data_IF_859835691371
#
_entry.id   IF_859835691371
#
_cell.length_a   1.000
_cell.length_b   1.000
_cell.length_c   1.000
_cell.angle_alpha   90.00
_cell.angle_beta   90.00
_cell.angle_gamma   90.00
#
_symmetry.space_group_name_H-M   'P 1'
#
loop_
_entity.id
_entity.type
_entity.pdbx_description
1 polymer ?
#
# COMPACT_ATOMS: atom_id res chain seq x y z
N UNK A 1 7.03 2.73 -41.95
CA UNK A 1 5.78 2.70 -41.42
C UNK A 1 6.11 3.60 -40.11
N UNK A 2 5.46 4.53 -39.56
CA UNK A 2 5.92 5.06 -38.24
C UNK A 2 4.91 4.61 -37.04
N UNK A 3 5.64 3.68 -36.43
CA UNK A 3 5.08 3.28 -35.29
C UNK A 3 4.65 4.29 -34.46
N UNK A 4 2.92 3.70 -33.96
CA UNK A 4 2.54 4.53 -33.36
C UNK A 4 2.60 4.85 -31.78
N UNK A 5 1.97 6.20 -31.12
CA UNK A 5 2.38 6.34 -30.16
C UNK A 5 1.92 5.53 -29.03
N UNK A 6 1.17 4.55 -29.20
CA UNK A 6 0.82 3.42 -28.47
C UNK A 6 1.91 2.35 -28.35
N UNK A 7 2.38 2.36 -29.83
CA UNK A 7 3.74 1.48 -29.20
C UNK A 7 4.61 1.67 -28.43
N UNK A 8 4.85 3.16 -28.93
CA UNK A 8 5.74 3.89 -28.01
C UNK A 8 5.26 3.83 -26.40
N UNK A 9 4.71 3.67 -26.29
CA UNK A 9 4.11 3.60 -24.62
C UNK A 9 4.66 2.26 -24.13
N UNK A 10 4.19 0.95 -25.08
CA UNK A 10 4.82 -0.15 -24.56
C UNK A 10 5.91 -0.32 -24.41
N UNK A 11 6.79 0.29 -25.24
CA UNK A 11 7.94 0.45 -25.54
C UNK A 11 9.33 1.26 -24.42
N UNK A 12 8.91 1.32 -23.19
CA UNK A 12 9.70 1.68 -21.97
C UNK A 12 9.50 1.28 -20.59
N UNK A 13 9.10 -0.05 -20.11
CA UNK A 13 9.98 -0.41 -19.25
C UNK A 13 10.18 -2.12 -19.30
N UNK A 14 11.73 -2.15 -19.92
CA UNK A 14 11.57 -3.95 -19.89
C UNK A 14 11.63 -4.42 -18.61
N UNK A 15 10.68 -5.23 -19.06
CA UNK A 15 10.68 -6.39 -17.79
C UNK A 15 11.56 -7.16 -17.50
N UNK A 16 12.64 -7.44 -16.64
CA UNK A 16 13.76 -8.30 -16.61
C UNK A 16 13.37 -9.93 -16.87
N UNK A 17 13.94 -10.48 -17.77
CA UNK A 17 13.79 -11.95 -17.93
C UNK A 17 13.58 -13.01 -16.33
N UNK A 18 12.93 -13.34 -16.44
CA UNK A 18 12.88 -14.05 -15.37
C UNK A 18 13.70 -15.49 -14.63
N UNK A 19 14.38 -14.92 -13.29
CA UNK A 19 15.36 -15.23 -13.28
C UNK A 19 15.21 -15.64 -11.59
N UNK A 20 15.83 -16.71 -11.13
CA UNK A 20 15.93 -17.27 -9.52
C UNK A 20 17.18 -16.86 -9.21
N UNK A 21 17.67 -16.54 -8.35
CA UNK A 21 19.03 -16.34 -7.49
C UNK A 21 19.04 -17.16 -5.71
N UNK A 22 19.80 -17.88 -5.68
CA UNK A 22 19.85 -18.88 -4.63
C UNK A 22 21.34 -18.57 -3.90
N UNK A 23 20.83 -18.37 -2.55
CA UNK A 23 21.95 -18.16 -1.52
C UNK A 23 21.56 -18.90 0.14
N UNK A 24 22.67 -19.59 0.39
CA UNK A 24 22.82 -19.98 1.47
C UNK A 24 23.82 -19.07 2.79
N UNK A 25 23.10 -19.24 3.77
CA UNK A 25 23.58 -18.60 5.12
C UNK A 25 23.62 -17.15 5.49
N UNK A 26 22.36 -16.75 4.78
CA UNK A 26 21.64 -14.89 4.28
C UNK A 26 21.60 -14.24 5.67
N UNK A 27 21.79 -13.00 5.85
CA UNK A 27 21.39 -12.48 6.77
C UNK A 27 20.25 -11.19 6.30
N UNK A 28 19.18 -11.06 6.78
CA UNK A 28 18.30 -10.04 6.29
C UNK A 28 18.68 -9.39 7.47
N UNK A 29 18.32 -7.74 6.90
CA UNK A 29 19.09 -7.28 8.06
C UNK A 29 18.33 -5.52 7.58
N UNK A 30 17.62 -4.78 8.88
CA UNK A 30 17.05 -3.25 8.95
C UNK A 30 17.89 -2.61 9.37
N UNK A 31 17.87 -1.84 8.80
CA UNK A 31 18.92 -0.42 9.02
C UNK A 31 18.27 0.63 9.68
N UNK A 32 18.45 2.03 9.90
CA UNK A 32 18.09 3.27 10.16
C UNK A 32 17.16 3.69 8.82
N UNK A 33 16.37 4.41 9.25
CA UNK A 33 15.63 5.06 8.27
C UNK A 33 16.02 6.16 7.84
N UNK A 34 16.50 6.01 6.54
CA UNK A 34 17.04 6.79 5.26
C UNK A 34 16.29 7.75 4.58
N UNK A 35 15.10 8.39 4.72
CA UNK A 35 14.43 8.90 4.22
C UNK A 35 12.02 8.20 4.83
N UNK A 36 11.65 9.68 4.29
CA UNK A 36 10.16 9.30 4.48
C UNK A 36 9.73 8.27 4.04
N UNK A 37 9.80 7.66 2.62
CA UNK A 37 9.70 6.07 2.04
C UNK A 37 11.15 5.12 2.10
N UNK A 38 12.00 5.82 2.64
CA UNK A 38 12.93 5.12 2.50
C UNK A 38 13.81 4.20 3.89
N UNK A 39 13.53 2.83 3.93
CA UNK A 39 14.25 2.01 4.55
C UNK A 39 15.30 1.38 4.10
N UNK A 40 16.34 1.45 5.35
CA UNK A 40 17.84 1.07 4.87
C UNK A 40 17.27 -0.36 4.70
N UNK A 41 17.70 -1.69 4.42
CA UNK A 41 17.60 -3.38 4.59
C UNK A 41 17.76 -3.86 3.42
N UNK A 42 18.58 -4.82 3.56
CA UNK A 42 18.76 -6.05 2.55
C UNK A 42 18.69 -7.15 3.10
N UNK A 43 19.16 -8.43 2.35
CA UNK A 43 19.76 -9.89 2.32
C UNK A 43 20.87 -9.95 1.66
N UNK A 44 21.85 -10.60 2.52
CA UNK A 44 23.06 -10.45 2.52
C UNK A 44 23.73 -11.70 3.10
N UNK A 45 24.77 -11.70 1.93
CA UNK A 45 25.37 -13.45 1.82
C UNK A 45 26.57 -13.34 3.48
N UNK A 46 27.39 -14.36 3.24
CA UNK A 46 27.84 -14.61 4.44
C UNK A 46 29.34 -13.85 4.34
N UNK A 47 29.63 -13.00 3.42
CA UNK A 47 30.52 -11.79 3.00
C UNK A 47 30.07 -10.33 3.07
N UNK A 48 28.85 -10.03 3.17
CA UNK A 48 28.11 -8.85 3.02
C UNK A 48 27.76 -8.20 1.99
N UNK A 49 27.58 -9.00 1.06
CA UNK A 49 27.32 -8.82 -0.48
C UNK A 49 25.52 -8.74 -0.12
N UNK A 50 25.15 -7.51 -0.93
CA UNK A 50 23.38 -7.57 -0.77
C UNK A 50 23.17 -8.56 -1.85
N UNK A 51 22.12 -9.32 -1.80
CA UNK A 51 21.43 -10.65 -2.87
C UNK A 51 20.69 -10.02 -3.96
N UNK A 52 20.30 -10.22 -5.08
CA UNK A 52 19.89 -9.46 -6.07
C UNK A 52 18.42 -9.49 -5.96
N UNK A 53 17.31 -9.13 -6.61
CA UNK A 53 16.58 -9.07 -6.35
C UNK A 53 15.54 -8.96 -4.99
N UNK A 54 16.11 -8.78 -4.13
CA UNK A 54 15.72 -8.58 -2.75
C UNK A 54 15.02 -7.09 -2.41
N UNK A 55 15.08 -6.31 -3.46
CA UNK A 55 14.80 -5.04 -3.71
C UNK A 55 13.56 -4.88 -3.40
N UNK A 56 12.75 -3.92 -2.31
CA UNK A 56 11.28 -3.71 -2.37
C UNK A 56 11.20 -2.22 -3.30
N UNK A 57 10.02 -2.07 -4.30
CA UNK A 57 10.32 -0.80 -4.56
C UNK A 57 8.52 -0.22 -4.69
N UNK A 58 8.09 0.26 -3.75
CA UNK A 58 6.87 0.27 -3.77
C UNK A 58 6.15 1.56 -3.20
N UNK A 59 4.78 2.35 -3.43
CA UNK A 59 4.24 3.38 -3.14
C UNK A 59 4.63 3.89 -1.77
N UNK A 60 4.51 2.79 -0.99
CA UNK A 60 4.76 3.19 0.39
C UNK A 60 6.44 2.81 0.66
N UNK A 61 6.91 2.26 0.37
CA UNK A 61 8.77 2.59 0.80
C UNK A 61 9.39 1.93 -0.54
N UNK A 62 10.61 2.06 -0.48
CA UNK A 62 11.78 1.97 -1.43
C UNK A 62 12.97 0.86 -0.47
N UNK A 63 13.42 -0.01 -0.35
CA UNK A 63 14.74 -0.39 0.10
C UNK A 63 16.06 0.26 -0.47
N UNK A 64 16.38 0.38 0.74
CA UNK A 64 18.26 0.44 -0.18
C UNK A 64 19.37 0.34 0.80
N UNK A 65 19.85 -1.08 0.03
CA UNK A 65 20.96 -2.06 0.69
C UNK A 65 21.74 -1.15 1.86
N UNK A 66 22.02 -1.14 2.92
CA UNK A 66 23.52 -0.79 3.72
C UNK A 66 24.68 -0.69 2.91
N UNK A 67 25.33 -0.09 3.28
CA UNK A 67 26.68 0.42 2.64
C UNK A 67 27.73 -0.82 3.52
N UNK A 68 27.58 -0.82 4.67
CA UNK A 68 28.31 -1.51 5.72
C UNK A 68 27.45 -2.44 6.67
N UNK A 69 26.71 -3.33 6.35
CA UNK A 69 25.38 -4.43 7.07
C UNK A 69 26.55 -4.76 8.41
N UNK A 70 25.99 -4.82 9.26
CA UNK A 70 26.12 -5.04 10.80
C UNK A 70 26.63 -6.47 10.56
N UNK A 71 28.29 -7.28 10.96
CA UNK A 71 28.24 -8.15 10.59
C UNK A 71 27.84 -9.34 12.01
N UNK A 72 27.50 -8.96 12.82
CA UNK A 72 26.82 -9.74 13.54
C UNK A 72 25.64 -10.72 13.25
N UNK A 73 25.94 -12.00 13.78
CA UNK A 73 24.61 -12.34 12.88
C UNK A 73 23.24 -12.07 13.66
N UNK A 74 22.11 -12.64 13.19
CA UNK A 74 20.98 -12.12 14.00
C UNK A 74 20.99 -13.29 14.44
N UNK A 75 19.83 -13.38 16.18
CA UNK A 75 20.10 -14.52 17.11
C UNK A 75 18.54 -15.79 16.49
N UNK A 76 17.64 -14.98 15.53
CA UNK A 76 16.79 -15.65 15.17
C UNK A 76 17.64 -16.52 13.81
N UNK A 77 16.99 -17.77 13.47
CA UNK A 77 17.31 -18.21 12.36
C UNK A 77 16.06 -19.00 12.05
N UNK A 78 15.97 -19.11 10.83
CA UNK A 78 14.74 -19.51 9.80
C UNK A 78 15.67 -20.46 9.05
N UNK A 79 15.46 -22.00 9.60
CA UNK A 79 16.10 -23.44 8.84
C UNK A 79 15.41 -23.97 7.37
N UNK A 80 13.98 -23.60 7.10
CA UNK A 80 13.35 -24.24 5.99
C UNK A 80 13.69 -22.57 5.19
N UNK A 81 14.08 -23.68 3.42
CA UNK A 81 13.97 -23.05 2.38
C UNK A 81 13.15 -21.75 2.28
N UNK A 82 13.22 -20.72 1.85
CA UNK A 82 12.82 -19.38 1.86
C UNK A 82 12.37 -18.96 0.08
N UNK A 83 11.40 -18.27 -0.09
CA UNK A 83 11.36 -17.63 -1.28
C UNK A 83 10.69 -16.09 -0.74
N UNK A 84 12.03 -15.08 -0.62
CA UNK A 84 11.72 -13.48 -0.26
C UNK A 84 10.74 -12.80 -1.39
N UNK A 85 9.38 -12.82 -1.04
CA UNK A 85 8.72 -12.07 -1.68
C UNK A 85 7.98 -11.13 -1.85
N UNK A 86 9.26 -10.33 -0.98
CA UNK A 86 9.10 -8.57 -0.93
C UNK A 86 8.33 -8.23 0.61
N UNK A 87 7.40 -7.22 0.16
CA UNK A 87 6.65 -6.32 1.60
C UNK A 87 5.29 -7.22 1.73
N UNK A 88 5.04 -7.27 3.14
CA UNK A 88 3.69 -7.77 3.80
C UNK A 88 2.65 -6.68 3.51
N UNK A 89 1.60 -6.69 3.42
CA UNK A 89 1.18 -5.26 2.80
C UNK A 89 -0.58 -5.89 3.99
N UNK A 90 -1.05 -4.84 4.77
CA UNK A 90 -2.31 -5.09 4.99
C UNK A 90 -3.88 -4.96 4.19
N UNK A 91 -3.80 -4.17 3.55
CA UNK A 91 -4.81 -3.44 2.49
C UNK A 91 -5.10 -4.43 1.43
N UNK A 92 -5.83 -4.73 0.52
CA UNK A 92 -6.12 -5.68 -0.27
C UNK A 92 -5.91 -5.15 -1.45
N UNK A 93 -6.10 -4.04 -1.63
CA UNK A 93 -5.26 -3.62 -3.42
C UNK A 93 -3.60 -3.66 -3.38
N UNK A 94 -3.07 -3.42 -2.26
CA UNK A 94 -1.74 -3.59 -2.50
C UNK A 94 -1.02 -4.75 -2.35
N UNK A 95 -1.90 -5.66 -1.68
CA UNK A 95 -1.47 -7.02 -1.94
C UNK A 95 -1.24 -7.51 -2.87
N UNK A 96 -2.79 -7.44 -3.72
CA UNK A 96 -2.91 -7.63 -5.51
C UNK A 96 -1.42 -7.20 -5.81
N UNK A 97 -1.50 -5.96 -5.60
CA UNK A 97 -0.15 -5.25 -6.36
C UNK A 97 0.97 -5.11 -6.28
N UNK A 98 1.25 -6.05 -4.58
CA UNK A 98 3.02 -6.54 -5.06
C UNK A 98 3.21 -7.83 -4.19
N UNK A 99 2.27 -8.62 -4.27
CA UNK A 99 2.49 -9.71 -3.34
C UNK A 99 2.92 -10.58 -4.56
N UNK A 100 2.07 -10.61 -5.71
CA UNK A 100 2.48 -11.72 -6.70
C UNK A 100 3.62 -11.56 -7.83
N UNK A 101 4.64 -10.84 -7.66
CA UNK A 101 5.81 -10.59 -8.78
C UNK A 101 6.41 -11.45 -8.99
N UNK A 102 6.36 -11.90 -7.66
CA UNK A 102 7.63 -13.05 -7.79
C UNK A 102 7.14 -14.63 -7.13
N UNK A 103 6.29 -14.58 -7.18
CA UNK A 103 5.50 -16.08 -6.97
C UNK A 103 5.26 -17.15 -7.83
N UNK A 104 5.64 -16.48 -9.24
CA UNK A 104 6.28 -17.46 -10.27
C UNK A 104 7.31 -18.43 -9.82
N UNK A 105 8.58 -18.07 -9.28
CA UNK A 105 9.63 -18.82 -8.89
C UNK A 105 8.93 -19.96 -7.96
N UNK A 106 8.07 -20.21 -7.31
CA UNK A 106 7.52 -21.37 -6.36
C UNK A 106 7.45 -22.59 -7.19
N UNK A 107 7.06 -22.55 -8.65
CA UNK A 107 7.34 -23.62 -9.87
C UNK A 107 8.50 -24.38 -10.13
N UNK A 108 9.31 -23.47 -9.89
CA UNK A 108 10.92 -23.66 -9.55
C UNK A 108 11.48 -23.97 -8.25
N UNK A 109 10.93 -24.24 -7.49
CA UNK A 109 11.64 -24.01 -6.57
C UNK A 109 11.12 -25.49 -5.22
N UNK A 110 11.87 -26.32 -4.74
CA UNK A 110 11.10 -27.46 -3.67
C UNK A 110 10.14 -26.93 -3.00
N UNK A 111 9.46 -28.47 -3.09
CA UNK A 111 7.90 -27.92 -2.40
C UNK A 111 7.82 -27.59 -1.26
N UNK A 112 8.77 -27.76 0.08
CA UNK A 112 9.06 -27.21 1.19
C UNK A 112 8.84 -25.83 1.55
N UNK A 113 9.28 -25.25 0.60
CA UNK A 113 10.09 -23.45 0.15
C UNK A 113 8.84 -22.49 0.40
N UNK A 114 9.08 -22.24 2.04
CA UNK A 114 7.82 -21.46 2.49
C UNK A 114 8.56 -19.34 1.97
N UNK A 115 6.73 -19.04 2.04
CA UNK A 115 7.24 -17.30 1.12
C UNK A 115 7.34 -16.58 2.81
N UNK A 116 8.50 -16.10 2.26
CA UNK A 116 9.33 -14.77 3.52
C UNK A 116 8.44 -13.59 3.25
N UNK A 117 7.12 -12.78 4.08
CA UNK A 117 7.65 -11.45 3.76
C UNK A 117 8.10 -10.56 4.88
N UNK A 118 8.76 -8.99 4.16
CA UNK A 118 9.09 -8.42 5.31
C UNK A 118 7.50 -7.50 5.77
N UNK A 119 7.67 -7.77 7.13
CA UNK A 119 7.25 -6.06 7.37
C UNK A 119 7.84 -5.59 8.01
N UNK A 120 7.49 -3.87 7.96
CA UNK A 120 7.75 -2.71 8.15
C UNK A 120 8.37 -2.77 9.87
N UNK A 121 9.30 -2.14 10.41
CA UNK A 121 9.79 -2.57 11.97
C UNK A 121 8.41 -2.04 12.88
N UNK A 122 8.24 -1.09 12.44
CA UNK A 122 6.97 -0.15 13.29
C UNK A 122 5.58 -0.98 12.97
N UNK A 123 5.46 -1.77 12.16
CA UNK A 123 4.17 -2.32 12.06
C UNK A 123 4.08 -4.38 12.70
N UNK A 124 5.41 -4.13 13.52
CA UNK A 124 5.11 -5.39 14.63
C UNK A 124 4.11 -6.34 15.05
N UNK A 125 2.92 -5.59 15.32
CA UNK A 125 1.99 -5.86 15.80
C UNK A 125 0.82 -5.73 14.82
N UNK A 126 1.14 -5.49 13.65
CA UNK A 126 0.07 -4.92 11.77
C UNK A 126 -0.59 -6.48 11.70
N UNK A 127 -1.78 -7.07 11.84
CA UNK A 127 -2.63 -8.20 11.20
C UNK A 127 -1.72 -8.06 9.70
N UNK A 128 -2.22 -9.03 8.76
CA UNK A 128 -2.11 -8.77 7.33
C UNK A 128 -3.18 -9.77 6.82
N UNK A 129 -4.46 -9.29 7.16
CA UNK A 129 -5.04 -10.40 6.83
C UNK A 129 -5.80 -10.80 5.20
N UNK A 130 -5.40 -10.50 4.53
CA UNK A 130 -5.64 -10.38 3.37
C UNK A 130 -4.17 -11.30 2.64
N UNK A 131 -3.40 -11.07 3.20
CA UNK A 131 -1.94 -12.26 2.41
C UNK A 131 -2.71 -13.22 2.00
N UNK A 132 -2.46 -14.57 3.31
CA UNK A 132 -2.99 -15.86 2.97
C UNK A 132 -4.05 -16.20 1.81
N UNK A 133 -5.43 -15.40 2.06
CA UNK A 133 -6.40 -15.53 1.45
C UNK A 133 -6.17 -15.13 0.04
N UNK A 134 -5.63 -14.36 -0.15
CA UNK A 134 -5.28 -13.91 -1.39
C UNK A 134 -4.20 -14.70 -2.33
N UNK A 135 -3.34 -15.62 -1.36
CA UNK A 135 -2.47 -16.77 -1.87
C UNK A 135 -2.99 -17.53 -2.27
N UNK A 136 -4.02 -18.10 -1.63
CA UNK A 136 -4.58 -19.42 -1.50
C UNK A 136 -5.64 -19.17 -2.50
N UNK A 137 -6.26 -18.07 -3.26
CA UNK A 137 -7.31 -17.77 -4.48
C UNK A 137 -6.35 -18.21 -5.44
N UNK A 138 -4.94 -17.63 -5.78
CA UNK A 138 -4.06 -18.61 -6.79
C UNK A 138 -3.52 -19.72 -6.60
N UNK A 139 -3.73 -20.56 -5.89
CA UNK A 139 -3.47 -21.81 -5.69
C UNK A 139 -2.00 -21.83 -5.12
N UNK A 140 -1.71 -21.17 -4.37
CA UNK A 140 -0.71 -20.90 -3.58
C UNK A 140 -1.00 -21.87 -2.10
N UNK A 141 -0.16 -22.56 -1.88
CA UNK A 141 -0.49 -22.83 -0.52
C UNK A 141 0.96 -23.07 0.57
N UNK A 142 1.77 -22.41 -0.47
CA UNK A 142 3.19 -22.85 0.72
C UNK A 142 2.89 -21.78 2.17
N UNK A 143 3.83 -22.62 3.24
CA UNK A 143 3.69 -21.87 4.18
C UNK A 143 4.02 -20.21 4.04
N UNK A 144 3.19 -19.19 4.95
CA UNK A 144 3.67 -17.88 4.60
C UNK A 144 4.14 -17.43 6.03
N UNK A 145 5.22 -16.93 6.25
CA UNK A 145 5.95 -15.94 7.44
C UNK A 145 6.30 -14.48 7.10
N UNK A 146 6.08 -13.98 8.18
CA UNK A 146 6.05 -12.49 8.15
C UNK A 146 7.08 -11.94 8.91
N UNK A 147 8.05 -10.76 8.83
CA UNK A 147 9.25 -11.01 10.06
C UNK A 147 9.48 -9.45 9.90
N UNK A 148 9.80 -9.12 10.91
CA UNK A 148 9.75 -7.33 11.44
C UNK A 148 10.81 -6.85 11.43
N UNK A 149 11.90 -7.98 12.17
CA UNK A 149 12.94 -7.84 12.34
C UNK A 149 14.17 -8.67 11.53
N UNK A 150 15.88 -8.86 12.47
CA UNK A 150 16.99 -8.74 11.77
C UNK A 150 16.91 -10.51 11.77
N UNK A 151 17.14 -11.55 11.08
CA UNK A 151 16.99 -12.81 11.26
C UNK A 151 18.05 -13.74 10.24
N UNK A 152 18.31 -14.57 10.72
CA UNK A 152 19.25 -15.78 9.34
C UNK A 152 18.73 -16.47 8.87
N UNK A 153 18.79 -16.74 7.88
CA UNK A 153 18.02 -17.95 6.33
C UNK A 153 19.33 -18.57 6.25
N UNK A 154 18.62 -19.78 6.13
CA UNK A 154 19.58 -21.13 6.28
C UNK A 154 19.99 -21.44 4.39
N UNK A 155 18.32 -21.21 3.82
CA UNK A 155 18.03 -21.03 2.51
C UNK A 155 17.31 -19.98 2.11
N UNK A 156 17.90 -19.18 0.99
CA UNK A 156 16.80 -18.40 0.21
C UNK A 156 16.99 -18.19 -1.03
N UNK A 157 16.08 -17.76 -1.41
CA UNK A 157 15.55 -17.65 -2.91
C UNK A 157 15.13 -16.09 -3.03
N UNK A 158 15.59 -15.48 -4.39
CA UNK A 158 15.33 -14.57 -4.58
C UNK A 158 14.98 -14.59 -5.69
N UNK A 159 13.81 -13.89 -6.49
CA UNK A 159 13.53 -13.64 -7.76
C UNK A 159 13.23 -12.58 -8.32
N UNK A 160 13.72 -12.21 -9.63
CA UNK A 160 12.97 -10.97 -10.57
C UNK A 160 12.04 -10.70 -10.27
N UNK A 161 10.91 -9.64 -10.24
CA UNK A 161 9.44 -9.23 -10.28
C UNK A 161 9.15 -9.30 -11.81
N UNK A 162 7.85 -9.70 -11.85
CA UNK A 162 7.12 -9.86 -13.07
C UNK A 162 6.05 -8.97 -13.34
N UNK A 163 5.79 -8.40 -12.12
CA UNK A 163 4.58 -7.62 -12.03
C UNK A 163 4.67 -6.79 -10.57
N UNK A 164 4.01 -5.68 -10.51
CA UNK A 164 3.48 -5.07 -9.74
C UNK A 164 4.08 -3.56 -9.59
N UNK A 165 4.04 -2.83 -8.13
CA UNK A 165 4.00 -1.25 -7.80
C UNK A 165 5.58 -0.92 -8.48
N UNK A 166 6.51 -1.50 -8.30
CA UNK A 166 7.83 -1.82 -9.02
C UNK A 166 7.46 -1.00 -10.55
N UNK A 167 6.67 -1.72 -11.34
CA UNK A 167 6.44 -1.24 -12.65
C UNK A 167 5.21 -0.64 -12.84
N UNK A 168 4.92 0.39 -11.88
CA UNK A 168 3.82 0.99 -12.01
C UNK A 168 2.49 0.34 -12.17
N UNK A 169 2.05 -1.04 -11.71
CA UNK A 169 0.96 -1.61 -11.84
C UNK A 169 0.97 -2.79 -12.70
N UNK A 170 1.72 -2.63 -13.49
CA UNK A 170 1.93 -3.58 -14.91
C UNK A 170 2.58 -4.94 -14.69
N UNK A 171 2.12 -5.72 -15.54
CA UNK A 171 2.98 -7.00 -15.41
C UNK A 171 3.50 -7.43 -16.98
N UNK A 172 4.33 -8.07 -16.69
CA UNK A 172 4.72 -8.70 -17.85
C UNK A 172 4.03 -10.00 -18.49
N UNK A 173 4.37 -10.10 -19.94
CA UNK A 173 4.06 -11.43 -20.48
C UNK A 173 4.08 -12.88 -19.93
N UNK A 174 5.28 -12.93 -19.22
CA UNK A 174 5.69 -14.04 -18.72
C UNK A 174 4.62 -14.58 -17.11
N UNK A 175 4.36 -13.22 -16.41
CA UNK A 175 3.49 -12.66 -15.23
C UNK A 175 2.24 -13.22 -15.56
N UNK A 176 1.53 -12.54 -17.21
CA UNK A 176 0.27 -13.07 -17.55
C UNK A 176 0.10 -14.79 -17.71
N UNK A 177 1.32 -15.16 -18.16
CA UNK A 177 0.96 -16.76 -18.74
C UNK A 177 1.21 -17.23 -17.11
N UNK A 178 1.87 -16.89 -16.24
CA UNK A 178 1.95 -17.79 -15.02
C UNK A 178 0.83 -17.47 -14.25
N UNK A 179 -0.14 -16.25 -14.51
CA UNK A 179 -1.67 -15.96 -13.79
C UNK A 179 -3.00 -17.18 -14.44
N UNK A 180 -2.71 -17.05 -15.57
CA UNK A 180 -3.64 -17.43 -16.90
C UNK A 180 -4.23 -18.91 -16.15
N UNK A 181 -3.65 -19.74 -16.13
CA UNK A 181 -4.13 -21.03 -15.28
C UNK A 181 -4.63 -20.97 -13.87
N UNK A 182 -4.46 -19.90 -13.23
CA UNK A 182 -4.74 -19.93 -11.72
C UNK A 182 -6.06 -19.13 -12.02
N UNK A 183 -7.00 -18.32 -12.50
CA UNK A 183 -7.82 -17.42 -12.94
C UNK A 183 -8.82 -17.87 -13.43
N UNK A 184 -9.91 -18.92 -12.90
CA UNK A 184 -10.89 -19.42 -13.65
C UNK A 184 -11.95 -18.11 -13.49
N UNK A 185 -11.71 -17.21 -15.06
CA UNK A 185 -12.89 -16.48 -14.96
C UNK A 185 -14.26 -17.21 -15.96
N UNK A 186 -14.50 -18.12 -16.31
CA UNK A 186 -15.28 -18.81 -17.01
C UNK A 186 -15.90 -17.88 -18.65
N UNK A 187 -17.16 -18.52 -19.10
CA UNK A 187 -17.71 -18.01 -19.74
C UNK A 187 -18.24 -16.25 -19.72
N UNK A 188 -18.18 -15.73 -20.24
CA UNK A 188 -18.69 -13.99 -20.54
C UNK A 188 -20.06 -14.39 -20.09
N UNK A 189 -21.19 -13.45 -19.72
CA UNK A 189 -22.18 -13.86 -19.42
C UNK A 189 -23.13 -12.46 -20.64
N UNK A 190 -23.75 -12.83 -21.84
CA UNK A 190 -23.87 -11.80 -22.43
C UNK A 190 -25.68 -10.74 -21.80
N UNK A 191 -25.32 -9.28 -22.29
CA UNK A 191 -26.12 -8.66 -21.24
C UNK A 191 -26.32 -8.35 -20.00
N UNK A 192 -25.64 -8.91 -19.30
CA UNK A 192 -25.24 -9.01 -17.75
C UNK A 192 -24.39 -7.28 -17.50
N UNK A 193 -25.19 -7.38 -16.72
CA UNK A 193 -25.04 -5.79 -16.27
C UNK A 193 -24.78 -5.48 -14.27
N UNK A 194 -22.96 -4.96 -14.52
CA UNK A 194 -23.10 -4.57 -12.72
C UNK A 194 -22.40 -3.39 -12.59
N UNK A 195 -22.56 -2.90 -11.21
CA UNK A 195 -22.07 -1.51 -10.59
C UNK A 195 -21.63 -2.38 -9.16
N UNK A 196 -20.14 -1.89 -9.92
CA UNK A 196 -19.39 -2.31 -8.86
C UNK A 196 -19.42 -1.37 -7.45
N UNK A 197 -20.28 -1.15 -6.54
CA UNK A 197 -20.26 -0.13 -5.30
C UNK A 197 -19.43 -0.49 -4.15
N UNK A 198 -19.23 1.20 -3.94
CA UNK A 198 -18.56 0.80 -2.46
C UNK A 198 -19.10 1.86 -1.31
N UNK A 199 -20.69 1.72 -1.26
CA UNK A 199 -21.20 2.54 -0.40
C UNK A 199 -21.76 1.85 0.66
N UNK A 200 -21.26 0.64 0.91
CA UNK A 200 -21.08 -0.04 2.47
C UNK A 200 -19.53 0.11 2.65
N UNK A 201 -18.69 0.54 2.50
CA UNK A 201 -17.27 0.88 2.99
C UNK A 201 -17.38 1.43 4.17
N UNK A 202 -18.29 2.20 4.68
CA UNK A 202 -18.26 3.04 5.04
C UNK A 202 -17.94 4.44 4.91
N UNK A 203 -18.71 5.55 5.98
CA UNK A 203 -18.12 7.01 5.41
C UNK A 203 -16.94 7.77 5.71
N UNK A 204 -16.00 6.95 6.68
CA UNK A 204 -14.03 7.55 6.85
C UNK A 204 -13.85 6.98 5.60
N UNK A 205 -14.54 6.20 4.33
CA UNK A 205 -13.60 5.98 3.70
C UNK A 205 -14.01 6.92 2.29
N UNK A 206 -12.76 7.18 1.81
CA UNK A 206 -12.99 7.63 0.44
C UNK A 206 -13.60 7.66 -0.43
N UNK A 207 -14.71 8.26 -1.28
CA UNK A 207 -15.73 8.13 -1.95
C UNK A 207 -16.13 9.19 -2.90
N UNK A 208 -17.72 9.24 -3.06
CA UNK A 208 -18.73 10.39 -3.94
C UNK A 208 -19.71 10.50 -3.20
N UNK A 209 -20.28 11.39 -2.86
CA UNK A 209 -21.55 11.63 -2.52
C UNK A 209 -22.78 11.09 -3.08
N UNK A 210 -23.58 10.60 -2.34
CA UNK A 210 -25.01 9.91 -2.80
C UNK A 210 -24.88 8.63 -3.82
N UNK A 211 -23.78 7.69 -3.64
CA UNK A 211 -23.46 6.81 -4.02
C UNK A 211 -25.01 5.90 -4.26
N UNK A 212 -25.70 5.52 -2.83
CA UNK A 212 -26.70 5.12 -2.67
C UNK A 212 -27.95 5.39 -4.27
N UNK A 213 -27.70 7.02 -4.17
CA UNK A 213 -28.83 7.49 -5.38
C UNK A 213 -28.05 6.80 -6.64
N UNK A 214 -27.09 6.81 -6.74
CA UNK A 214 -25.93 6.39 -7.94
C UNK A 214 -26.72 4.76 -8.17
N UNK A 215 -26.66 3.94 -7.39
CA UNK A 215 -27.20 2.35 -7.05
C UNK A 215 -28.57 2.62 -7.23
N UNK A 216 -29.77 3.31 -6.80
CA UNK A 216 -31.02 3.61 -7.58
C UNK A 216 -31.12 3.45 -8.88
N UNK A 217 -30.76 4.64 -9.31
CA UNK A 217 -30.61 4.99 -10.64
C UNK A 217 -30.20 3.75 -11.56
N UNK A 218 -28.89 3.31 -10.83
CA UNK A 218 -28.18 2.44 -12.02
C UNK A 218 -29.29 0.94 -12.24
N UNK A 219 -29.50 0.53 -10.33
CA UNK A 219 -30.58 -0.54 -10.62
C UNK A 219 -31.96 -0.81 -11.54
N UNK A 220 -32.18 0.66 -11.16
CA UNK A 220 -33.75 1.38 -12.44
C UNK A 220 -33.20 0.67 -13.76
N UNK A 221 -32.12 0.68 -14.40
CA UNK A 221 -31.28 0.28 -15.74
C UNK A 221 -30.92 -0.78 -15.83
N UNK A 222 -31.42 -1.70 -14.87
CA UNK A 222 -31.14 -3.26 -14.64
C UNK A 222 -29.26 -3.79 -14.67
N UNK A 223 -28.92 -2.85 -14.03
CA UNK A 223 -27.55 -3.32 -13.07
C UNK A 223 -28.01 -3.79 -11.82
N UNK A 224 -27.11 -5.27 -11.71
CA UNK A 224 -26.98 -5.63 -10.66
C UNK A 224 -25.70 -4.51 -9.53
N UNK A 225 -26.42 -4.23 -8.43
CA UNK A 225 -25.69 -3.78 -7.40
C UNK A 225 -24.57 -4.62 -6.73
N UNK A 226 -23.38 -4.59 -6.71
CA UNK A 226 -22.42 -5.79 -6.39
C UNK A 226 -21.37 -4.49 -5.17
N UNK A 227 -21.32 -5.15 -4.25
CA UNK A 227 -20.74 -4.81 -2.75
C UNK A 227 -19.42 -5.97 -2.75
N UNK A 228 -18.28 -5.58 -3.39
CA UNK A 228 -17.11 -6.39 -2.95
C UNK A 228 -17.21 -6.99 -1.65
N UNK A 229 -16.69 -6.58 -0.63
CA UNK A 229 -16.51 -6.52 0.79
C UNK A 229 -17.28 -7.34 1.35
N UNK A 230 -18.64 -7.81 0.96
CA UNK A 230 -19.80 -9.13 1.34
C UNK A 230 -19.16 -10.38 0.62
N UNK A 231 -18.34 -10.40 -0.35
CA UNK A 231 -18.09 -11.39 -0.89
C UNK A 231 -16.57 -12.14 -1.03
N UNK A 232 -16.40 -12.96 -1.33
CA UNK A 232 -15.00 -13.91 -1.31
C UNK A 232 -14.38 -13.50 -2.44
N UNK A 233 -13.11 -13.85 -2.20
CA UNK A 233 -12.47 -13.06 -3.93
C UNK A 233 -12.83 -14.21 -4.93
N UNK A 234 -13.03 -15.59 -4.63
CA UNK A 234 -13.71 -16.31 -5.64
C UNK A 234 -14.65 -15.82 -6.24
N UNK A 235 -15.94 -14.77 -5.90
CA UNK A 235 -17.23 -14.65 -5.45
C UNK A 235 -16.79 -13.22 -6.57
N UNK A 236 -16.37 -12.75 -6.50
CA UNK A 236 -15.51 -10.99 -6.88
C UNK A 236 -14.76 -11.58 -8.48
N UNK A 237 -13.80 -12.72 -8.18
CA UNK A 237 -13.72 -12.86 -9.56
C UNK A 237 -14.66 -13.44 -10.46
N UNK A 238 -15.25 -14.28 -10.22
CA UNK A 238 -16.58 -15.14 -10.85
C UNK A 238 -17.48 -13.70 -11.35
N UNK A 239 -17.74 -12.55 -10.95
CA UNK A 239 -18.51 -11.67 -10.91
C UNK A 239 -18.15 -10.46 -11.83
N UNK A 240 -16.62 -10.14 -11.95
CA UNK A 240 -15.93 -9.43 -12.29
C UNK A 240 -15.59 -9.83 -14.14
N UNK A 241 -15.37 -10.77 -14.32
CA UNK A 241 -14.82 -11.33 -15.28
C UNK A 241 -15.93 -12.37 -16.30
N UNK A 242 -17.02 -12.29 -15.76
CA UNK A 242 -18.50 -12.93 -16.67
C UNK A 242 -19.58 -11.84 -16.54
N UNK A 243 -19.18 -10.81 -16.43
CA UNK A 243 -20.19 -10.02 -16.79
C UNK A 243 -20.03 -8.83 -17.83
N UNK A 244 -20.72 -8.54 -18.45
CA UNK A 244 -20.39 -8.13 -20.16
C UNK A 244 -20.15 -6.42 -19.71
N UNK A 245 -21.13 -5.52 -19.10
CA UNK A 245 -20.93 -4.56 -18.96
C UNK A 245 -20.69 -3.92 -17.45
N UNK A 246 -19.56 -3.38 -17.06
CA UNK A 246 -19.28 -3.00 -15.38
C UNK A 246 -19.30 -1.50 -15.76
N UNK A 247 -19.57 -1.23 -14.48
CA UNK A 247 -19.66 0.31 -13.96
C UNK A 247 -18.64 0.09 -13.12
N UNK A 248 -17.93 0.74 -12.48
CA UNK A 248 -16.88 1.05 -11.06
C UNK A 248 -17.22 2.11 -10.51
N UNK A 249 -17.30 1.85 -9.07
CA UNK A 249 -17.04 2.99 -8.21
C UNK A 249 -15.49 2.94 -7.96
N UNK A 250 -14.67 4.00 -7.78
CA UNK A 250 -13.42 3.87 -7.98
C UNK A 250 -12.75 3.40 -7.23
N UNK A 251 -11.86 2.19 -7.02
CA UNK A 251 -11.94 1.26 -5.75
C UNK A 251 -10.55 0.48 -6.52
N UNK A 252 -10.16 -0.23 -5.04
CA UNK A 252 -9.35 -1.36 -5.55
C UNK A 252 -9.89 -2.41 -5.90
N UNK A 253 -11.16 -2.66 -6.15
CA UNK A 253 -11.63 -3.32 -7.07
C UNK A 253 -11.59 -3.56 -8.93
N UNK A 254 -10.81 -1.99 -9.13
CA UNK A 254 -10.03 -2.28 -10.57
C UNK A 254 -8.99 -2.89 -10.18
N UNK A 255 -8.15 -3.22 -9.55
CA UNK A 255 -7.26 -3.83 -9.18
C UNK A 255 -7.33 -5.26 -9.26
N UNK A 256 -8.55 -6.06 -9.16
CA UNK A 256 -9.12 -7.24 -9.23
C UNK A 256 -9.28 -7.54 -10.36
N UNK A 257 -10.28 -6.60 -11.29
CA UNK A 257 -10.37 -6.81 -12.56
C UNK A 257 -9.82 -6.39 -13.60
N UNK A 258 -8.05 -5.53 -13.21
CA UNK A 258 -7.44 -5.97 -14.39
C UNK A 258 -6.71 -7.39 -14.60
N UNK A 259 -6.65 -8.06 -13.20
CA UNK A 259 -6.34 -9.85 -13.56
C UNK A 259 -7.22 -10.83 -13.59
N UNK A 260 -8.34 -10.31 -13.68
CA UNK A 260 -9.71 -11.27 -13.80
C UNK A 260 -10.38 -10.31 -15.56
N UNK A 261 -9.85 -9.62 -15.63
CA UNK A 261 -10.68 -8.87 -17.19
C UNK A 261 -10.83 -9.97 -18.49
N UNK A 262 -11.88 -10.41 -18.75
CA UNK A 262 -12.17 -10.81 -20.06
C UNK A 262 -12.18 -10.15 -21.22
N UNK A 263 -11.77 -10.89 -22.15
CA UNK A 263 -12.15 -10.54 -23.95
C UNK A 263 -13.83 -9.83 -24.26
N UNK A 264 -14.20 -9.34 -24.61
CA UNK A 264 -15.46 -8.51 -25.31
C UNK A 264 -16.37 -7.92 -24.03
N UNK A 265 -15.82 -7.33 -23.11
CA UNK A 265 -16.37 -6.65 -21.79
C UNK A 265 -16.22 -5.68 -22.22
N UNK A 266 -17.17 -4.19 -21.75
CA UNK A 266 -17.26 -2.80 -21.51
C UNK A 266 -17.13 -2.22 -20.56
N UNK A 267 -16.56 -1.76 -19.88
CA UNK A 267 -16.34 -1.32 -18.61
C UNK A 267 -16.11 0.54 -18.32
N UNK A 268 -16.46 0.76 -17.53
CA UNK A 268 -16.56 2.30 -17.26
C UNK A 268 -15.89 2.27 -15.65
N UNK A 269 -15.47 3.91 -15.56
CA UNK A 269 -15.19 4.05 -13.46
C UNK A 269 -15.57 5.13 -13.54
N UNK A 270 -16.57 5.44 -12.55
CA UNK A 270 -16.92 6.96 -11.92
C UNK A 270 -16.07 7.11 -11.09
N UNK A 271 -15.34 8.32 -11.27
CA UNK A 271 -13.97 9.02 -10.45
C UNK A 271 -14.58 9.42 -9.46
N UNK A 272 -13.81 9.32 -8.00
CA UNK A 272 -14.11 9.96 -6.88
C UNK A 272 -12.82 11.10 -7.00
N UNK A 273 -11.74 10.96 -7.73
CA UNK A 273 -10.46 11.80 -7.86
C UNK A 273 -10.59 12.39 -9.28
N UNK A 274 -10.02 13.56 -9.14
CA UNK A 274 -9.61 14.53 -10.27
C UNK A 274 -9.01 13.56 -11.40
N UNK A 275 -7.77 12.67 -11.13
CA UNK A 275 -7.45 11.98 -11.45
C UNK A 275 -6.99 10.61 -11.61
N UNK A 276 -7.29 9.34 -11.49
CA UNK A 276 -7.13 8.18 -11.45
C UNK A 276 -5.85 8.05 -11.05
N UNK A 277 -5.66 7.45 -9.52
CA UNK A 277 -4.10 6.81 -9.20
C UNK A 277 -3.43 6.01 -10.09
N UNK A 278 -2.01 6.45 -10.55
CA UNK A 278 -0.87 6.09 -10.99
C UNK A 278 -1.10 4.49 -11.65
N UNK A 279 -0.84 4.01 -10.63
CA UNK A 279 -1.33 2.37 -10.27
C UNK A 279 -2.61 1.62 -11.33
N UNK A 280 -3.43 2.45 -10.75
CA UNK A 280 -4.35 2.38 -11.59
C UNK A 280 -4.96 2.48 -13.12
N UNK A 281 -3.66 3.51 -13.17
CA UNK A 281 -3.83 3.96 -14.68
C UNK A 281 -2.52 2.71 -15.70
N UNK A 282 -1.64 2.73 -14.74
CA UNK A 282 -0.28 1.64 -15.56
C UNK A 282 -1.54 0.27 -16.09
N UNK A 283 -2.09 -0.10 -14.79
CA UNK A 283 -3.24 -1.26 -15.25
C UNK A 283 -4.21 -1.13 -16.31
N UNK A 284 -5.00 -0.02 -16.16
CA UNK A 284 -5.64 0.03 -17.40
C UNK A 284 -4.88 0.17 -19.00
N UNK A 285 -3.90 1.15 -18.71
CA UNK A 285 -3.21 0.70 -19.95
C UNK A 285 -1.99 -0.46 -20.42
N UNK A 286 -2.36 -1.36 -19.30
CA UNK A 286 -1.21 -2.87 -19.91
C UNK A 286 -2.16 -3.81 -19.28
N UNK A 287 -3.64 -3.36 -19.52
CA UNK A 287 -5.04 -4.38 -19.58
C UNK A 287 -4.52 -5.46 -20.61
N UNK A 288 -5.38 -6.91 -20.66
CA UNK A 288 -5.48 -7.36 -22.08
C UNK A 288 -6.82 -7.93 -22.13
N UNK A 289 -7.80 -6.43 -21.65
CA UNK A 289 -9.27 -6.75 -21.69
C UNK A 289 -8.56 -5.70 -23.63
N UNK A 290 -9.85 -6.21 -24.47
CA UNK A 290 -9.99 -5.42 -26.19
C UNK A 290 -9.96 -4.13 -25.84
N UNK A 291 -11.04 -3.66 -24.81
CA UNK A 291 -11.53 -1.92 -24.54
C UNK A 291 -10.77 -1.59 -23.56
N UNK A 292 -10.23 -0.15 -23.63
CA UNK A 292 -9.85 0.23 -22.23
C UNK A 292 -11.16 0.51 -21.72
N UNK A 293 -10.69 0.65 -20.00
CA UNK A 293 -11.89 1.45 -19.03
C UNK A 293 -12.24 2.72 -19.39
N UNK A 294 -13.20 3.09 -19.40
CA UNK A 294 -13.88 4.44 -19.83
C UNK A 294 -13.70 5.33 -18.73
N UNK A 295 -13.23 6.05 -18.49
CA UNK A 295 -13.39 7.08 -17.22
C UNK A 295 -14.32 7.89 -16.90
N UNK A 296 -14.89 8.13 -16.33
CA UNK A 296 -16.43 8.69 -16.22
C UNK A 296 -16.23 10.13 -15.12
N UNK A 297 -15.52 10.94 -15.62
CA UNK A 297 -15.79 12.30 -14.67
C UNK A 297 -16.91 13.40 -14.94
N UNK A 298 -17.59 13.19 -14.25
CA UNK A 298 -18.72 13.92 -13.21
C UNK A 298 -18.71 14.62 -12.20
N UNK A 299 -17.33 14.87 -11.64
CA UNK A 299 -16.78 15.65 -10.37
C UNK A 299 -17.27 17.37 -10.39
N UNK A 300 -18.27 17.80 -9.41
CA UNK A 300 -18.07 19.02 -9.31
C UNK A 300 -16.93 19.32 -8.26
N UNK A 301 -16.70 18.97 -7.20
CA UNK A 301 -16.13 19.20 -5.94
C UNK A 301 -14.93 17.77 -5.30
N UNK A 302 -13.61 18.37 -5.13
CA UNK A 302 -13.07 17.24 -4.07
C UNK A 302 -13.08 17.97 -2.52
N UNK A 303 -13.34 17.40 -1.73
CA UNK A 303 -13.77 17.71 0.16
C UNK A 303 -13.33 16.83 0.51
N UNK A 304 -12.12 17.61 1.23
CA UNK A 304 -11.27 16.76 2.25
C UNK A 304 -12.15 16.95 3.59
N UNK A 305 -11.50 16.01 4.95
CA UNK A 305 -12.27 16.28 5.92
C UNK A 305 -10.80 16.59 6.49
N UNK A 306 -10.79 17.44 7.39
CA UNK A 306 -9.39 17.79 8.35
C UNK A 306 -8.77 16.91 8.90
N UNK A 307 -8.07 16.12 8.07
CA UNK A 307 -7.08 14.78 8.54
C UNK A 307 -5.87 14.52 7.67
N UNK A 308 -5.09 13.95 7.57
CA UNK A 308 -3.80 14.14 7.18
C UNK A 308 -3.79 13.41 5.22
N UNK A 309 -4.62 12.46 5.71
CA UNK A 309 -4.71 11.15 4.33
C UNK A 309 -5.71 11.93 3.60
N UNK A 310 -5.27 12.20 1.91
CA UNK A 310 -5.96 12.49 1.14
C UNK A 310 -7.40 11.45 0.33
N UNK A 311 -7.01 9.82 0.67
CA UNK A 311 -7.66 8.95 0.34
C UNK A 311 -8.82 8.80 0.78
N UNK A 312 -9.47 9.64 1.77
CA UNK A 312 -10.71 10.07 2.62
C UNK A 312 -11.27 11.30 2.29
N UNK A 313 -10.95 11.79 1.16
CA UNK A 313 -11.55 12.82 0.35
C UNK A 313 -12.94 12.61 -0.03
N UNK A 314 -14.11 13.19 -0.24
CA UNK A 314 -15.49 12.80 -0.53
C UNK A 314 -15.46 13.90 -1.62
N UNK A 315 -16.20 13.08 -3.14
CA UNK A 315 -16.35 13.98 -4.55
C UNK A 315 -17.56 14.22 -4.25
N UNK A 316 -18.00 15.39 -4.92
CA UNK A 316 -19.36 15.79 -4.98
C UNK A 316 -19.71 15.51 -6.64
N UNK A 317 -21.08 15.34 -6.92
CA UNK A 317 -20.93 14.73 -8.48
C UNK A 317 -22.36 15.94 -9.10
N UNK A 318 -21.53 16.24 -10.29
CA UNK A 318 -22.48 16.71 -11.22
C UNK A 318 -23.40 15.69 -11.80
N UNK A 319 -25.21 15.42 -11.83
CA UNK A 319 -26.08 13.85 -11.53
C UNK A 319 -26.12 13.87 -13.05
N UNK A 320 -26.38 15.46 -13.42
CA UNK A 320 -27.17 15.36 -15.11
C UNK A 320 -25.63 15.30 -16.25
N UNK A 321 -24.36 15.39 -15.79
CA UNK A 321 -22.90 15.33 -16.55
C UNK A 321 -22.98 13.56 -16.39
N UNK A 322 -23.21 13.04 -15.10
CA UNK A 322 -22.48 11.74 -14.98
C UNK A 322 -23.70 11.00 -16.18
N UNK A 323 -25.30 11.58 -15.99
CA UNK A 323 -26.26 10.62 -16.86
C UNK A 323 -25.72 10.68 -18.38
N UNK A 324 -25.20 12.22 -18.60
CA UNK A 324 -25.16 12.08 -19.87
C UNK A 324 -23.52 11.62 -20.64
N UNK A 325 -22.90 11.36 -19.34
CA UNK A 325 -21.90 10.67 -20.06
C UNK A 325 -21.57 9.07 -19.77
N UNK A 326 -22.77 8.41 -19.41
CA UNK A 326 -23.25 6.86 -18.71
C UNK A 326 -23.93 6.29 -20.31
N UNK A 327 -24.74 7.47 -20.88
CA UNK A 327 -25.34 7.12 -21.93
C UNK A 327 -24.88 7.30 -23.49
N UNK A 328 -23.51 8.63 -23.48
CA UNK A 328 -22.85 8.44 -24.23
C UNK A 328 -21.50 7.63 -24.82
N UNK A 329 -21.51 7.00 -22.90
CA UNK A 329 -20.58 5.67 -23.00
C UNK A 329 -21.28 4.54 -23.94
N UNK A 330 -22.64 4.20 -23.68
CA UNK A 330 -23.21 3.04 -24.26
C UNK A 330 -23.80 2.12 -22.69
N UNK A 331 -23.44 2.65 -21.63
CA UNK A 331 -23.84 2.09 -20.58
C UNK A 331 -25.30 2.39 -19.84
N UNK A 332 -25.79 3.30 -20.30
CA UNK A 332 -27.23 3.66 -20.10
C UNK A 332 -27.78 3.89 -21.71
N UNK A 333 -29.07 3.37 -21.76
CA UNK A 333 -30.13 4.14 -22.62
C UNK A 333 -30.67 5.28 -22.49
N UNK A 334 -30.76 5.97 -23.26
CA UNK A 334 -31.11 7.75 -23.30
C UNK A 334 -32.31 8.21 -22.88
N UNK A 335 -33.04 7.20 -22.57
CA UNK A 335 -34.36 7.04 -21.87
C UNK A 335 -34.39 6.59 -20.86
N UNK A 336 -33.38 6.13 -20.21
CA UNK A 336 -33.26 5.87 -18.13
C UNK A 336 -33.68 6.25 -17.24
N UNK A 337 -34.30 6.21 -16.37
CA UNK A 337 -34.90 6.81 -15.54
C UNK A 337 -33.92 7.36 -14.90
N UNK A 338 -33.69 8.84 -14.73
CA UNK A 338 -32.61 9.00 -14.06
C UNK A 338 -33.05 9.99 -12.95
N UNK A 339 -32.71 10.42 -11.75
CA UNK A 339 -32.76 11.46 -10.75
C UNK A 339 -31.51 11.81 -10.40
N UNK A 340 -31.10 13.02 -10.12
CA UNK A 340 -30.40 14.08 -9.12
C UNK A 340 -30.74 13.91 -7.52
N UNK A 341 -29.63 14.06 -6.79
CA UNK A 341 -29.66 14.25 -5.46
C UNK A 341 -30.58 16.04 -5.09
N UNK A 342 -30.87 15.99 -4.18
CA UNK A 342 -31.48 17.58 -3.87
C UNK A 342 -30.75 17.90 -2.96
N UNK A 343 -30.38 19.11 -2.25
CA UNK A 343 -29.36 19.87 -2.04
C UNK A 343 -29.18 19.45 -0.25
N UNK A 344 -30.16 18.61 0.32
CA UNK A 344 -30.27 17.83 1.86
C UNK A 344 -29.63 16.62 1.64
N UNK A 345 -30.01 15.74 0.22
CA UNK A 345 -29.27 14.37 0.19
C UNK A 345 -27.62 14.56 0.10
N UNK A 346 -27.24 15.22 -0.63
CA UNK A 346 -26.07 15.94 -1.04
C UNK A 346 -25.58 16.21 0.37
N UNK A 347 -25.48 17.32 1.02
CA UNK A 347 -25.09 18.18 2.13
C UNK A 347 -25.35 17.07 3.78
N UNK A 348 -26.48 16.22 3.72
CA UNK A 348 -26.18 15.08 4.62
C UNK A 348 -25.39 13.68 4.61
N UNK A 349 -24.98 13.30 3.08
CA UNK A 349 -23.90 12.65 2.43
C UNK A 349 -22.60 13.09 2.28
N UNK A 350 -22.16 14.43 1.95
CA UNK A 350 -21.21 14.85 2.40
C UNK A 350 -20.51 15.06 3.95
N UNK A 351 -21.81 15.29 4.60
CA UNK A 351 -20.83 15.28 6.13
C UNK A 351 -20.99 13.74 7.12
N UNK A 352 -21.26 12.93 5.90
CA UNK A 352 -21.32 11.61 6.60
C UNK A 352 -19.89 11.07 7.00
N UNK A 353 -19.75 10.57 7.94
CA UNK A 353 -18.16 10.11 8.67
C UNK A 353 -17.55 11.27 9.31
N UNK A 354 -18.10 12.34 9.74
CA UNK A 354 -17.22 13.70 10.22
C UNK A 354 -18.25 13.81 11.41
N UNK A 355 -17.27 14.03 12.67
CA UNK A 355 -17.69 14.35 13.81
C UNK A 355 -18.45 15.79 13.85
N UNK A 356 -19.74 15.87 15.11
CA UNK A 356 -20.58 16.96 15.35
C UNK A 356 -19.74 18.26 14.78
N UNK A 357 -18.62 18.32 15.24
CA UNK A 357 -17.84 20.37 15.20
C UNK A 357 -16.96 20.00 13.56
N UNK A 358 -16.63 18.89 13.22
CA UNK A 358 -15.75 18.52 11.83
C UNK A 358 -16.62 19.06 10.79
N UNK A 359 -15.80 19.66 9.73
CA UNK A 359 -16.72 20.72 8.38
C UNK A 359 -15.66 19.70 7.34
N UNK A 360 -16.02 19.56 5.87
CA UNK A 360 -15.16 19.10 5.35
C UNK A 360 -14.59 20.61 4.11
N UNK A 361 -13.00 20.60 4.32
CA UNK A 361 -12.46 21.65 3.45
C UNK A 361 -12.23 21.65 2.03
N UNK A 362 -12.52 22.43 1.44
CA UNK A 362 -11.92 22.56 0.00
C UNK A 362 -10.04 22.31 -0.24
N UNK A 363 -9.67 22.27 -1.41
CA UNK A 363 -7.97 22.09 -1.43
C UNK A 363 -7.84 22.91 -0.86
N UNK A 364 -8.27 24.40 -0.86
CA UNK A 364 -7.06 25.15 -0.41
C UNK A 364 -6.68 25.14 1.02
N UNK A 365 -8.11 24.92 1.77
CA UNK A 365 -8.51 25.10 3.30
C UNK A 365 -7.88 23.93 3.71
N UNK A 366 -7.95 22.43 2.84
CA UNK A 366 -6.85 21.37 3.63
C UNK A 366 -5.47 21.54 3.29
N UNK A 367 -5.11 22.45 2.07
CA UNK A 367 -3.67 22.66 2.43
C UNK A 367 -3.06 23.74 3.61
N UNK A 368 -4.10 24.30 3.95
CA UNK A 368 -3.78 25.39 4.83
C UNK A 368 -4.01 24.67 6.12
N UNK A 369 -4.75 24.03 6.68
CA UNK A 369 -4.76 22.71 7.18
C UNK A 369 -3.44 22.01 8.00
N UNK A 370 -2.96 21.44 6.66
CA UNK A 370 -1.94 20.55 6.70
C UNK A 370 -0.57 21.67 7.05
N UNK A 371 -0.27 22.72 6.19
CA UNK A 371 0.92 23.08 6.97
C UNK A 371 0.54 24.08 8.57
N UNK A 372 -0.60 23.81 8.69
CA UNK A 372 -0.73 24.31 10.65
C UNK A 372 -0.13 23.14 11.20
N UNK A 373 -0.91 21.54 10.87
CA UNK A 373 -0.61 20.88 11.70
C UNK A 373 0.93 20.24 11.36
N UNK A 374 2.01 20.66 10.16
CA UNK A 374 3.25 20.66 10.16
C UNK A 374 4.19 21.79 11.76
N UNK A 375 3.37 23.17 11.22
CA UNK A 375 4.11 24.22 12.48
C UNK A 375 3.92 23.34 13.55
N UNK A 376 2.57 22.72 14.19
CA UNK A 376 2.69 22.75 15.30
C UNK A 376 3.35 21.69 15.52
N UNK A 377 3.73 20.15 14.82
CA UNK A 377 4.29 19.47 14.57
C UNK A 377 5.92 20.10 14.82
N UNK A 378 6.11 20.78 13.93
CA UNK A 378 7.70 21.16 14.30
C UNK A 378 8.07 22.00 15.91
N UNK A 379 7.06 22.21 16.22
CA UNK A 379 6.54 23.47 17.41
C UNK A 379 7.26 22.32 18.78
N UNK A 380 6.28 21.25 18.98
CA UNK A 380 6.05 20.16 19.71
C UNK A 380 7.84 19.33 19.79
N UNK A 381 7.87 19.18 18.51
CA UNK A 381 9.63 18.70 17.96
C UNK A 381 10.34 19.93 19.25
N UNK A 382 10.30 20.65 18.70
CA UNK A 382 11.80 21.98 19.52
C UNK A 382 11.51 21.87 20.77
N UNK A 383 10.23 21.93 21.50
CA UNK A 383 9.83 21.94 22.77
C UNK A 383 10.42 20.82 23.64
N UNK A 384 10.52 19.94 22.72
CA UNK A 384 10.77 18.14 23.18
C UNK A 384 12.12 18.18 22.87
N UNK A 385 13.15 18.84 22.33
CA UNK A 385 14.62 18.63 22.04
C UNK A 385 14.79 19.43 23.33
N UNK A 386 14.21 20.62 23.64
CA UNK A 386 14.78 21.60 24.46
C UNK A 386 14.67 21.40 26.15
N UNK A 387 13.57 20.07 26.30
CA UNK A 387 13.30 19.34 27.19
C UNK A 387 14.15 18.09 27.60
N UNK A 388 15.07 17.55 26.41
CA UNK A 388 15.88 16.78 26.29
C UNK A 388 17.11 17.23 26.65
N UNK A 389 17.31 18.29 26.52
CA UNK A 389 18.80 19.62 26.37
C UNK A 389 19.01 19.54 27.91
N UNK A 390 18.04 20.25 28.55
CA UNK A 390 17.98 20.52 30.27
C UNK A 390 17.99 19.47 30.45
N UNK A 391 17.28 18.43 30.76
CA UNK A 391 17.37 17.22 31.45
C UNK A 391 19.13 16.60 31.37
N UNK A 392 19.72 16.38 30.16
CA UNK A 392 21.01 16.14 29.92
C UNK A 392 22.07 16.84 30.73
N UNK A 393 21.53 18.32 30.32
CA UNK A 393 22.66 19.42 30.85
C UNK A 393 22.10 19.05 32.69
N UNK A 394 21.00 19.08 33.37
CA UNK A 394 21.06 18.52 34.78
C UNK A 394 21.36 17.75 35.27
N UNK A 395 21.62 16.10 34.57
CA UNK A 395 22.58 15.40 34.83
C UNK A 395 24.00 15.57 34.58
N UNK A 396 24.32 16.28 33.33
CA UNK A 396 25.82 16.31 33.85
C UNK A 396 26.28 17.16 34.36
N UNK A 397 25.30 18.46 35.04
CA UNK A 397 26.10 19.04 36.48
C UNK A 397 26.00 18.30 37.24
N UNK A 398 24.71 17.40 37.40
CA UNK A 398 24.72 16.79 38.44
C UNK A 398 25.93 15.68 39.10
N UNK A 399 26.43 15.21 37.55
CA UNK A 399 27.94 13.98 37.80
C UNK A 399 29.49 15.28 38.06
N UNK A 400 29.32 16.64 37.23
CA UNK A 400 30.06 17.36 37.51
C UNK A 400 30.19 17.44 39.31
N UNK A 401 29.14 17.61 39.93
CA UNK A 401 28.97 17.72 41.64
C UNK A 401 29.81 16.63 41.99
N UNK A 402 29.03 15.43 41.78
CA UNK A 402 29.42 14.01 42.51
C UNK A 402 31.01 14.15 42.36
N UNK A 403 31.42 13.84 41.35
CA UNK A 403 32.38 13.78 41.00
C UNK A 403 33.81 15.15 41.69
N UNK A 404 33.20 16.62 41.82
CA UNK A 404 33.79 17.05 42.94
C UNK A 404 33.97 17.01 44.29
N UNK A 405 32.82 16.26 44.83
CA UNK A 405 32.64 16.36 46.05
C UNK A 405 33.65 14.74 46.67
N UNK A 406 33.21 13.96 45.37
CA UNK A 406 34.41 12.64 45.42
C UNK A 406 35.94 12.95 45.75
N UNK A 407 36.70 14.19 44.82
CA UNK A 407 37.56 14.58 45.07
C UNK A 407 38.15 15.33 46.72
N UNK A 408 36.82 15.95 46.51
CA UNK A 408 37.53 17.20 48.15
C UNK A 408 37.27 15.44 49.11
N UNK A 409 36.31 14.61 49.17
CA UNK A 409 36.67 13.59 49.92
C UNK A 409 38.00 12.76 50.38
N UNK A 410 38.35 12.45 48.79
CA UNK A 410 39.61 12.03 48.84
C UNK A 410 40.84 13.03 49.43
N UNK A 411 40.88 14.34 49.04
CA UNK A 411 41.98 15.31 49.41
C UNK A 411 42.06 15.24 51.06
N UNK A 412 40.54 15.35 51.86
CA UNK A 412 40.39 15.47 53.52
C UNK A 412 41.04 14.31 53.65
N UNK A 413 40.50 13.27 53.03
CA UNK A 413 41.34 11.50 54.10
C UNK A 413 42.53 11.93 53.63
N UNK A 414 43.08 12.08 52.50
CA UNK A 414 44.38 12.30 52.45
C UNK A 414 45.38 13.47 53.42
N UNK A 415 44.67 14.50 53.51
CA UNK A 415 45.49 15.41 54.89
C UNK A 415 45.16 14.92 55.94
N UNK A 416 43.92 13.92 56.49
CA UNK A 416 44.07 13.58 57.63
C UNK A 416 45.10 12.40 57.73
N UNK A 417 45.94 11.95 56.84
CA UNK A 417 46.77 10.65 56.98
C UNK A 417 48.09 11.40 56.75
N UNK A 418 48.44 12.57 56.73
CA UNK A 418 49.80 13.54 56.90
C UNK A 418 49.62 14.44 58.18
N UNK A 419 48.53 14.28 59.18
CA UNK A 419 49.18 15.21 60.06
C UNK A 419 49.72 14.33 61.27
N UNK A 420 50.26 14.99 62.21
CA UNK A 420 51.62 14.15 62.96
C UNK A 420 50.30 13.93 64.13
N UNK A 421 50.59 12.73 65.29
CA UNK A 421 49.76 12.00 66.21
C UNK A 421 50.01 13.43 66.99
N UNK A 422 49.16 14.19 67.80
CA UNK A 422 49.07 14.70 68.74
C UNK A 422 49.43 13.88 69.95
N UNK A 423 50.69 14.08 70.54
CA UNK A 423 51.63 13.42 71.87
C UNK A 423 50.11 13.88 73.11
N UNK A 424 49.53 13.34 73.67
CA UNK A 424 48.96 13.15 75.00
C UNK A 424 50.70 12.49 75.56
N UNK A 425 50.58 13.98 76.71
CA UNK A 425 51.76 13.04 77.63
C UNK A 425 50.74 13.08 79.28
#
# INVERSE_FOLDING_TARGET
MAETSEQKIRAREIFPEPQIHEAENVRMVFGPKAGRRKLTFGLYDAVGTPLPYAQINTTLVTTIPSQDPPSVQPPEVIETPVLFAGLAENQFGHVLTNALGRLWALEHLPPETEILFMARPLDWNTRFPFVEPILRFFGITNPVRIVSGDVTLRKVYTATETYGERYNGRGSDAFFDWLEPRINRGDLIPGSKAYVSRSKLGADMGRYACEDIVEENLAAAGYEIFHPQDHSLAEQVEKLSRTEKLIFSESSALHLYYLAAHPGQHAATILRRRALPKLILGQIRNSRAEEPITEINAIKHVLYPPRTEDNSSVATLDFDQLHDQLVRGGFLEDGATWRSPTEEEEAFSVRAGLRPNETMLSLKEWRAYLADLQDQRKERQARRELRQKRKAQREKNALRKRRKAMRERQATAAAQRQAPPQGDS
#
